data_IF_399602022651
#
_entry.id   IF_399602022651
#
_cell.length_a   1.000
_cell.length_b   1.000
_cell.length_c   1.000
_cell.angle_alpha   90.00
_cell.angle_beta   90.00
_cell.angle_gamma   90.00
#
_symmetry.space_group_name_H-M   'P 1'
#
loop_
_entity.id
_entity.type
_entity.pdbx_description
1 polymer ?
#
# COMPACT_ATOMS: atom_id res chain seq x y z
N UNK A 1 -19.79 14.54 -29.47
CA UNK A 1 -19.10 13.77 -27.98
C UNK A 1 -20.28 13.51 -27.64
N UNK A 2 -19.93 12.45 -27.02
CA UNK A 2 -20.98 11.45 -26.28
C UNK A 2 -20.99 11.84 -24.89
N UNK A 3 -22.25 12.17 -24.40
CA UNK A 3 -22.18 13.01 -22.57
C UNK A 3 -21.64 11.55 -22.09
N UNK A 4 -20.79 12.16 -21.31
CA UNK A 4 -20.19 11.18 -19.86
C UNK A 4 -21.04 10.61 -19.72
N UNK A 5 -20.98 9.02 -19.06
CA UNK A 5 -22.00 7.96 -18.57
C UNK A 5 -22.59 8.50 -16.99
N UNK A 6 -23.59 8.86 -16.47
CA UNK A 6 -24.46 9.23 -15.04
C UNK A 6 -24.22 8.37 -14.31
N UNK A 7 -24.38 7.12 -14.66
CA UNK A 7 -23.57 5.41 -13.31
C UNK A 7 -22.60 4.38 -14.35
N UNK A 8 -21.84 3.99 -13.88
CA UNK A 8 -21.03 3.02 -14.00
C UNK A 8 -21.69 1.30 -13.51
N UNK A 9 -22.01 0.84 -14.56
CA UNK A 9 -21.95 -1.33 -14.24
C UNK A 9 -20.32 -1.29 -14.36
N UNK A 10 -19.73 -1.89 -13.40
CA UNK A 10 -18.20 -2.26 -13.74
C UNK A 10 -18.34 -3.55 -14.36
N UNK A 11 -19.13 -4.72 -14.16
CA UNK A 11 -19.00 -5.98 -14.55
C UNK A 11 -20.28 -6.73 -14.82
N UNK A 12 -20.40 -7.77 -15.78
CA UNK A 12 -21.96 -8.22 -16.24
C UNK A 12 -22.41 -8.50 -15.04
N UNK A 13 -21.91 -9.67 -13.96
CA UNK A 13 -22.89 -9.93 -13.02
C UNK A 13 -23.05 -8.86 -11.84
N UNK A 14 -22.79 -7.18 -12.01
CA UNK A 14 -22.95 -6.47 -11.10
C UNK A 14 -24.21 -6.53 -10.73
N UNK A 15 -24.97 -6.03 -9.29
CA UNK A 15 -26.18 -6.10 -9.98
C UNK A 15 -26.58 -4.43 -9.19
N UNK A 16 -25.65 -3.49 -8.88
CA UNK A 16 -25.33 -2.13 -8.57
C UNK A 16 -24.51 -1.85 -9.89
N UNK A 17 -24.71 -0.27 -9.85
CA UNK A 17 -23.62 0.62 -10.58
C UNK A 17 -23.57 1.62 -9.75
N UNK A 18 -22.40 2.42 -10.39
CA UNK A 18 -22.06 3.51 -9.50
C UNK A 18 -22.04 4.67 -10.40
N UNK A 19 -22.73 5.86 -9.08
CA UNK A 19 -23.13 7.40 -9.65
C UNK A 19 -21.58 7.83 -10.15
N UNK A 20 -21.78 8.37 -11.38
CA UNK A 20 -20.11 9.03 -11.55
C UNK A 20 -20.61 10.35 -11.22
N UNK A 21 -21.41 11.27 -10.67
CA UNK A 21 -21.81 12.44 -10.27
C UNK A 21 -22.74 12.47 -8.94
N UNK A 22 -23.84 13.50 -8.46
CA UNK A 22 -24.92 13.65 -8.28
C UNK A 22 -25.79 13.05 -8.70
N UNK A 23 -26.80 12.06 -8.21
CA UNK A 23 -28.66 12.68 -9.37
C UNK A 23 -29.32 12.19 -8.56
N UNK A 24 -30.74 13.39 -8.90
CA UNK A 24 -31.76 13.69 -8.72
C UNK A 24 -32.68 12.65 -8.68
N UNK A 25 -33.59 12.47 -7.71
CA UNK A 25 -34.65 11.72 -7.20
C UNK A 25 -35.53 12.15 -8.35
N UNK A 26 -36.21 10.58 -9.26
CA UNK A 26 -37.24 10.63 -10.32
C UNK A 26 -36.33 11.13 -11.35
N UNK A 27 -35.02 11.13 -10.92
CA UNK A 27 -34.39 11.28 -13.05
C UNK A 27 -34.21 9.98 -13.68
N UNK A 28 -34.34 9.52 -14.78
CA UNK A 28 -34.20 8.51 -15.49
C UNK A 28 -32.50 8.25 -16.08
N UNK A 29 -31.45 7.19 -15.71
CA UNK A 29 -30.18 6.96 -16.03
C UNK A 29 -30.08 6.07 -16.75
N UNK A 30 -29.34 5.91 -17.74
CA UNK A 30 -29.05 4.95 -18.77
C UNK A 30 -28.04 3.98 -18.46
N UNK A 31 -28.15 3.17 -17.94
CA UNK A 31 -26.81 1.67 -17.59
C UNK A 31 -27.06 0.67 -18.56
N UNK A 32 -26.12 0.56 -19.48
CA UNK A 32 -25.89 -0.53 -20.02
C UNK A 32 -27.34 -0.76 -21.35
N UNK A 33 -28.05 0.51 -21.56
CA UNK A 33 -28.99 0.48 -22.93
C UNK A 33 -30.29 0.51 -21.62
N UNK A 34 -30.16 0.07 -20.77
CA UNK A 34 -31.46 0.07 -20.19
C UNK A 34 -31.80 1.40 -18.73
N UNK A 35 -33.09 2.20 -18.91
CA UNK A 35 -33.57 3.28 -18.56
C UNK A 35 -33.49 2.99 -16.78
N UNK A 36 -32.86 3.22 -15.97
CA UNK A 36 -33.55 2.76 -14.26
C UNK A 36 -33.98 4.56 -13.82
N UNK A 37 -35.12 4.28 -13.31
CA UNK A 37 -35.16 5.45 -12.60
C UNK A 37 -35.10 5.55 -11.22
N UNK A 38 -34.54 6.87 -10.91
CA UNK A 38 -34.04 6.77 -9.26
C UNK A 38 -35.27 7.08 -8.13
N UNK A 39 -35.20 6.43 -7.31
CA UNK A 39 -36.18 6.38 -6.07
C UNK A 39 -36.23 7.90 -5.46
N UNK A 40 -34.73 8.32 -5.44
CA UNK A 40 -34.25 9.04 -4.44
C UNK A 40 -33.00 9.77 -4.54
N UNK A 41 -32.34 10.69 -4.16
CA UNK A 41 -31.43 11.13 -4.37
C UNK A 41 -30.10 10.30 -4.30
N UNK A 42 -29.18 10.40 -5.30
CA UNK A 42 -27.99 9.27 -5.10
C UNK A 42 -26.78 10.10 -4.83
N UNK A 43 -25.93 10.36 -4.09
CA UNK A 43 -24.58 10.98 -4.18
C UNK A 43 -23.64 10.79 -5.15
N UNK A 44 -22.49 11.30 -5.72
CA UNK A 44 -21.42 10.78 -5.85
C UNK A 44 -20.69 9.65 -5.57
N UNK A 45 -20.29 8.47 -6.56
CA UNK A 45 -19.97 7.73 -5.68
C UNK A 45 -20.58 6.27 -5.01
N UNK A 46 -21.77 6.55 -5.23
CA UNK A 46 -22.61 5.54 -4.13
C UNK A 46 -23.37 5.09 -5.44
N UNK A 47 -24.04 3.94 -4.95
CA UNK A 47 -24.31 2.68 -5.52
C UNK A 47 -26.29 3.10 -5.73
N UNK A 48 -26.43 2.39 -6.97
CA UNK A 48 -27.55 2.28 -7.40
C UNK A 48 -28.18 1.06 -7.40
N UNK A 49 -29.07 0.68 -7.35
CA UNK A 49 -29.73 -0.70 -7.67
C UNK A 49 -30.19 -0.86 -9.02
N UNK A 50 -29.58 -2.28 -9.70
CA UNK A 50 -30.47 -2.69 -11.21
C UNK A 50 -31.28 -3.35 -10.88
N UNK A 51 -31.93 -4.06 -10.12
CA UNK A 51 -33.06 -4.91 -9.75
C UNK A 51 -33.54 -4.69 -8.82
N UNK A 52 -34.93 -5.65 -8.64
CA UNK A 52 -35.03 -5.70 -7.12
C UNK A 52 -34.27 -7.01 -6.25
N UNK A 53 -33.97 -6.57 -4.99
CA UNK A 53 -32.69 -7.28 -3.92
C UNK A 53 -33.97 -7.37 -2.67
N UNK A 54 -33.83 -9.04 -2.53
CA UNK A 54 -34.39 -9.17 -1.36
C UNK A 54 -33.62 -9.37 0.13
N UNK A 55 -34.31 -9.32 0.84
CA UNK A 55 -32.83 -9.13 2.25
C UNK A 55 -32.22 -10.70 2.13
N UNK A 56 -30.94 -10.99 2.88
CA UNK A 56 -30.28 -11.83 1.85
C UNK A 56 -29.88 -12.24 0.99
N UNK A 57 -30.14 -11.80 0.19
CA UNK A 57 -29.47 -11.81 -1.55
C UNK A 57 -27.94 -10.99 -1.09
N UNK A 58 -26.92 -11.09 -1.84
CA UNK A 58 -25.37 -10.73 -2.03
C UNK A 58 -26.07 -9.52 -3.25
N UNK A 59 -25.09 -8.56 -2.49
CA UNK A 59 -25.19 -7.23 -3.44
C UNK A 59 -23.53 -7.48 -4.05
N UNK A 60 -23.71 -7.43 -5.57
CA UNK A 60 -22.31 -7.59 -6.52
C UNK A 60 -21.91 -6.52 -7.25
N UNK A 61 -21.16 -6.31 -6.78
CA UNK A 61 -19.80 -5.11 -7.38
C UNK A 61 -18.40 -5.82 -7.76
N UNK A 62 -18.37 -5.21 -8.87
CA UNK A 62 -16.84 -5.99 -9.39
C UNK A 62 -17.07 -7.44 -10.03
N UNK A 63 -18.22 -8.06 -10.05
CA UNK A 63 -17.94 -9.44 -10.11
C UNK A 63 -17.89 -10.09 -9.01
N UNK A 64 -17.88 -9.36 -7.77
CA UNK A 64 -17.96 -10.11 -6.12
C UNK A 64 -19.07 -9.74 -5.41
N UNK A 65 -19.70 -10.45 -4.31
CA UNK A 65 -20.26 -10.09 -3.25
C UNK A 65 -19.60 -9.21 -2.47
N UNK A 66 -19.93 -7.85 -2.31
CA UNK A 66 -19.85 -7.09 -1.83
C UNK A 66 -20.12 -6.66 0.15
N UNK A 67 -21.64 -7.26 0.03
CA UNK A 67 -22.18 -7.61 1.41
C UNK A 67 -23.32 -8.48 0.90
N UNK A 68 -24.58 -8.42 1.89
CA UNK A 68 -25.87 -8.90 2.07
C UNK A 68 -27.02 -7.50 2.40
N UNK A 69 -27.94 -8.04 1.70
CA UNK A 69 -28.93 -7.15 1.80
C UNK A 69 -29.41 -7.14 2.90
N UNK A 70 -29.94 -6.75 4.34
CA UNK A 70 -30.87 -6.19 4.94
C UNK A 70 -32.31 -6.08 5.01
N UNK A 71 -32.30 -5.43 4.00
CA UNK A 71 -33.91 -4.45 3.51
C UNK A 71 -34.28 -4.69 2.50
N UNK A 72 -35.05 -4.98 1.65
CA UNK A 72 -35.91 -5.09 0.17
C UNK A 72 -35.27 -4.23 -0.09
N UNK A 73 -34.63 -4.25 -1.47
CA UNK A 73 -33.69 -2.68 -2.44
C UNK A 73 -34.80 -3.05 -3.61
N UNK A 74 -35.37 -1.84 -4.11
CA UNK A 74 -36.22 -1.68 -5.06
C UNK A 74 -34.95 -1.33 -6.27
N UNK A 75 -35.23 -1.76 -7.76
CA UNK A 75 -34.82 -0.94 -8.72
C UNK A 75 -34.39 0.69 -8.56
N UNK A 76 -33.39 1.37 -8.78
CA UNK A 76 -33.13 3.07 -8.80
C UNK A 76 -33.41 3.47 -7.33
N UNK A 77 -33.18 2.75 -6.44
CA UNK A 77 -32.84 2.76 -4.62
C UNK A 77 -31.34 2.91 -4.43
N UNK A 78 -30.99 3.49 -3.69
CA UNK A 78 -30.09 3.90 -3.49
C UNK A 78 -29.20 2.76 -2.25
N UNK A 79 -27.95 2.40 -2.75
CA UNK A 79 -27.75 1.06 -1.64
C UNK A 79 -26.76 1.12 -0.97
N UNK A 80 -26.62 1.19 0.51
CA UNK A 80 -25.80 1.80 1.40
C UNK A 80 -25.91 1.18 2.78
N UNK A 81 -25.21 1.67 4.12
CA UNK A 81 -25.31 1.21 4.90
C UNK A 81 -26.82 0.58 5.51
N UNK A 82 -27.67 1.75 5.00
CA UNK A 82 -29.38 1.10 5.77
C UNK A 82 -29.88 -0.02 5.36
N UNK A 83 -29.29 -0.60 4.36
CA UNK A 83 -30.27 -1.45 3.51
C UNK A 83 -28.89 -2.91 2.83
N UNK A 84 -27.16 -2.64 3.60
CA UNK A 84 -26.61 -3.63 3.44
C UNK A 84 -25.62 -3.85 3.95
N UNK A 85 -25.61 -5.11 4.75
CA UNK A 85 -24.25 -5.24 5.81
C UNK A 85 -23.00 -6.29 4.96
N UNK A 86 -21.87 -5.92 5.98
CA UNK A 86 -20.45 -6.68 5.61
C UNK A 86 -21.43 -8.50 5.79
N UNK A 87 -20.60 -9.29 5.17
CA UNK A 87 -20.43 -10.86 5.17
C UNK A 87 -19.21 -11.29 5.94
N UNK A 88 -18.72 -10.56 6.17
CA UNK A 88 -16.94 -11.18 7.07
C UNK A 88 -17.61 -11.85 8.56
N UNK A 89 -16.98 -12.70 9.01
CA UNK A 89 -17.39 -13.24 10.18
C UNK A 89 -16.03 -14.33 10.47
N UNK A 90 -15.27 -13.46 11.67
CA UNK A 90 -14.48 -14.02 12.62
C UNK A 90 -12.98 -14.73 11.60
N UNK A 91 -12.62 -15.76 12.34
CA UNK A 91 -11.72 -16.70 11.48
C UNK A 91 -12.03 -17.37 10.39
N UNK A 92 -12.10 -17.77 9.10
CA UNK A 92 -12.26 -18.62 8.30
C UNK A 92 -11.29 -19.86 8.23
N UNK A 93 -12.09 -21.18 7.63
CA UNK A 93 -10.65 -22.07 7.34
C UNK A 93 -10.93 -22.25 5.64
N UNK A 94 -9.60 -21.78 5.66
CA UNK A 94 -9.19 -22.03 3.95
C UNK A 94 -8.78 -23.52 3.17
N UNK A 95 -9.09 -23.49 2.17
CA UNK A 95 -8.71 -25.08 1.53
C UNK A 95 -7.69 -24.73 0.82
N UNK A 96 -6.11 -24.93 0.13
CA UNK A 96 -5.56 -25.09 -0.55
C UNK A 96 -6.26 -25.48 -1.91
N UNK A 97 -6.20 -25.06 -2.71
CA UNK A 97 -6.32 -25.26 -4.11
C UNK A 97 -5.44 -25.11 -5.14
N UNK A 98 -4.48 -26.11 -5.68
CA UNK A 98 -3.00 -25.77 -6.86
C UNK A 98 -3.51 -25.12 -7.59
N UNK A 99 -2.33 -23.98 -7.90
CA UNK A 99 -2.75 -23.13 -8.88
C UNK A 99 -2.64 -23.45 -10.31
N UNK A 100 -3.28 -23.76 -11.05
CA UNK A 100 -4.09 -24.65 -12.50
C UNK A 100 -3.38 -23.24 -13.77
N UNK A 101 -1.45 -23.65 -13.53
CA UNK A 101 -1.04 -23.35 -15.02
C UNK A 101 -1.42 -23.01 -16.04
N UNK A 102 -2.66 -24.15 -16.54
CA UNK A 102 -2.81 -24.55 -17.78
C UNK A 102 -4.04 -23.64 -17.64
N UNK A 103 -4.55 -22.84 -16.42
CA UNK A 103 -6.24 -22.06 -16.82
C UNK A 103 -5.65 -20.83 -17.44
N UNK A 104 -5.11 -20.35 -18.62
CA UNK A 104 -5.17 -19.16 -18.91
C UNK A 104 -6.51 -18.30 -17.95
N UNK A 105 -6.04 -17.08 -17.75
CA UNK A 105 -6.67 -16.05 -16.53
C UNK A 105 -7.95 -16.11 -17.60
N UNK A 106 -8.94 -16.42 -17.01
CA UNK A 106 -10.53 -16.16 -17.40
C UNK A 106 -10.25 -14.71 -17.72
N UNK A 107 -9.30 -13.86 -17.09
CA UNK A 107 -9.57 -12.47 -16.88
C UNK A 107 -8.82 -12.23 -18.65
N UNK A 108 -8.49 -12.83 -18.76
CA UNK A 108 -7.27 -12.54 -20.95
C UNK A 108 -8.20 -12.77 -21.33
N UNK A 109 -9.66 -14.00 -21.60
CA UNK A 109 -10.53 -13.94 -22.12
C UNK A 109 -11.90 -12.69 -22.05
N UNK A 110 -11.95 -12.59 -21.14
CA UNK A 110 -13.13 -11.52 -20.23
C UNK A 110 -13.02 -9.96 -20.90
N UNK A 111 -11.56 -9.82 -21.24
CA UNK A 111 -11.19 -8.16 -21.56
C UNK A 111 -10.70 -7.91 -22.85
N UNK A 112 -11.84 -8.55 -24.22
CA UNK A 112 -11.41 -8.74 -25.53
C UNK A 112 -10.89 -7.09 -25.59
N UNK A 113 -9.58 -7.18 -25.56
CA UNK A 113 -8.74 -6.16 -26.01
C UNK A 113 -8.00 -5.56 -25.29
N UNK A 114 -7.16 -6.01 -24.89
CA UNK A 114 -5.93 -5.05 -24.17
C UNK A 114 -5.09 -5.65 -25.27
N UNK A 115 -4.60 -4.52 -25.99
CA UNK A 115 -3.53 -4.38 -27.31
C UNK A 115 -2.47 -3.79 -26.58
N UNK A 116 -2.29 -4.10 -25.40
CA UNK A 116 -1.21 -3.81 -24.33
C UNK A 116 -0.44 -5.17 -24.08
N UNK A 117 0.47 -4.77 -25.15
CA UNK A 117 1.83 -6.31 -25.62
C UNK A 117 2.50 -5.57 -24.42
N UNK A 118 2.58 -6.50 -23.37
CA UNK A 118 3.89 -6.48 -22.19
C UNK A 118 5.17 -6.83 -22.87
N UNK A 119 6.03 -5.52 -22.91
CA UNK A 119 7.65 -5.68 -23.48
C UNK A 119 7.90 -6.79 -22.88
N UNK A 120 8.78 -8.16 -24.04
CA UNK A 120 9.28 -9.06 -23.57
C UNK A 120 10.47 -8.58 -22.30
N UNK A 121 11.08 -7.31 -22.57
CA UNK A 121 12.22 -6.43 -21.11
C UNK A 121 11.76 -4.71 -21.11
N UNK A 122 11.69 -4.62 -20.14
CA UNK A 122 11.92 -3.10 -19.84
C UNK A 122 12.91 -2.76 -18.77
N UNK A 123 13.64 -1.71 -18.58
CA UNK A 123 14.75 -1.03 -18.44
C UNK A 123 14.24 0.08 -17.56
N UNK A 124 14.88 0.52 -16.70
CA UNK A 124 14.81 1.81 -15.61
C UNK A 124 16.14 2.26 -15.50
N UNK A 125 16.65 3.33 -15.29
CA UNK A 125 17.46 3.62 -14.98
C UNK A 125 17.63 4.12 -12.89
N UNK A 126 18.58 3.12 -12.55
CA UNK A 126 19.01 3.02 -10.84
C UNK A 126 20.16 3.23 -10.61
N UNK A 127 19.96 2.62 -9.16
CA UNK A 127 21.69 3.34 -8.51
C UNK A 127 21.80 1.54 -8.34
N UNK A 128 22.77 1.06 -8.85
CA UNK A 128 22.98 -0.27 -8.28
C UNK A 128 24.04 -0.64 -7.25
N UNK A 129 23.46 -1.27 -6.27
CA UNK A 129 24.25 -1.04 -4.70
C UNK A 129 25.37 -2.43 -4.85
N UNK A 130 26.45 -1.98 -3.97
CA UNK A 130 27.00 -3.69 -3.37
C UNK A 130 26.82 -4.68 -3.05
N UNK A 131 25.61 -4.78 -3.01
CA UNK A 131 24.16 -6.05 -2.44
C UNK A 131 23.79 -6.45 -3.51
N UNK A 132 23.99 -5.81 -5.18
CA UNK A 132 23.14 -6.66 -6.16
C UNK A 132 21.89 -5.36 -5.83
N UNK A 133 21.17 -5.02 -5.15
CA UNK A 133 19.82 -4.98 -5.08
C UNK A 133 20.22 -3.17 -5.92
N UNK A 134 18.92 -2.61 -6.38
CA UNK A 134 18.55 -1.38 -7.02
C UNK A 134 17.80 -0.16 -6.60
N UNK A 135 18.47 0.51 -6.28
CA UNK A 135 17.69 1.81 -6.16
C UNK A 135 17.17 3.06 -6.71
N UNK A 136 15.90 3.20 -6.49
CA UNK A 136 15.24 4.58 -7.82
C UNK A 136 16.27 5.96 -7.33
N UNK A 137 16.11 5.76 -6.44
CA UNK A 137 16.44 6.96 -5.46
C UNK A 137 18.11 7.22 -4.90
N UNK A 138 19.22 8.15 -4.94
CA UNK A 138 19.98 7.98 -3.92
C UNK A 138 20.13 8.91 -2.85
N UNK A 139 19.28 8.59 -2.00
CA UNK A 139 19.04 9.88 -1.06
C UNK A 139 20.75 9.49 0.72
N UNK A 140 20.11 10.13 1.23
CA UNK A 140 21.66 10.00 2.57
C UNK A 140 19.78 10.33 3.31
N UNK A 141 20.06 9.23 4.19
CA UNK A 141 18.56 8.61 5.47
C UNK A 141 19.16 9.47 7.01
N UNK A 142 19.01 9.77 8.27
CA UNK A 142 19.17 9.48 8.81
C UNK A 142 17.90 9.22 9.61
N UNK A 143 18.48 7.78 10.70
CA UNK A 143 17.51 7.28 11.46
C UNK A 143 17.88 7.88 12.93
N UNK A 144 16.55 7.50 13.29
CA UNK A 144 16.71 7.74 14.61
C UNK A 144 16.87 6.42 15.77
N UNK A 145 17.57 6.32 16.56
CA UNK A 145 16.97 5.00 17.37
C UNK A 145 16.18 5.35 18.71
N UNK A 146 15.79 6.33 18.84
CA UNK A 146 15.03 7.11 19.71
C UNK A 146 14.27 8.53 19.20
N UNK A 147 12.98 8.43 20.02
CA UNK A 147 12.26 9.96 19.69
C UNK A 147 13.18 10.98 20.32
N UNK A 148 13.53 10.95 20.88
CA UNK A 148 13.96 11.89 21.75
C UNK A 148 14.84 12.81 20.51
N UNK A 149 15.73 12.12 19.61
CA UNK A 149 16.50 12.67 18.45
C UNK A 149 15.72 13.36 17.44
N UNK A 150 14.86 13.15 17.73
CA UNK A 150 13.74 13.48 16.36
C UNK A 150 14.10 15.05 15.63
N UNK A 151 14.51 15.95 16.52
CA UNK A 151 14.23 17.55 16.76
C UNK A 151 15.59 17.65 15.97
N UNK A 152 16.52 17.08 16.29
CA UNK A 152 18.50 16.69 15.85
C UNK A 152 18.46 16.45 14.47
N UNK A 153 17.39 15.23 14.54
CA UNK A 153 17.54 14.63 12.79
C UNK A 153 16.90 15.25 11.42
N UNK A 154 15.83 16.21 11.75
CA UNK A 154 14.79 16.71 11.56
C UNK A 154 15.49 18.16 10.40
N UNK A 155 16.39 18.62 11.75
CA UNK A 155 17.33 20.21 11.54
C UNK A 155 18.69 19.43 10.97
N UNK A 156 19.22 18.55 10.89
CA UNK A 156 20.33 18.01 9.88
C UNK A 156 19.61 17.52 8.74
N UNK A 157 18.95 17.08 8.72
CA UNK A 157 18.23 16.43 7.24
C UNK A 157 17.82 17.65 6.50
N UNK A 158 17.09 18.75 7.31
CA UNK A 158 16.82 19.98 6.21
C UNK A 158 18.35 20.66 5.93
N UNK A 159 18.86 21.22 6.86
CA UNK A 159 20.44 21.90 6.91
C UNK A 159 21.34 21.11 6.06
N UNK A 160 21.03 20.12 5.82
CA UNK A 160 21.74 18.83 4.93
C UNK A 160 21.32 18.66 3.64
N UNK A 161 20.05 18.89 3.42
CA UNK A 161 19.26 18.90 2.03
C UNK A 161 19.76 20.13 1.34
N UNK A 162 19.58 21.42 2.26
CA UNK A 162 19.89 22.85 1.53
C UNK A 162 21.73 22.60 1.00
N UNK A 163 22.60 22.71 2.18
CA UNK A 163 23.88 22.43 1.38
C UNK A 163 24.62 21.27 0.57
N UNK A 164 23.69 19.73 0.25
CA UNK A 164 24.54 18.90 -0.19
C UNK A 164 22.85 18.09 -1.32
N UNK A 165 22.55 18.30 -1.53
CA UNK A 165 21.02 17.61 -2.29
C UNK A 165 21.17 18.51 -3.78
N UNK A 166 21.02 18.23 -4.67
CA UNK A 166 21.80 18.78 -5.96
C UNK A 166 19.66 19.95 -5.90
N UNK A 167 20.04 21.07 -6.49
CA UNK A 167 18.95 21.31 -7.14
C UNK A 167 18.28 21.13 -8.59
N UNK A 168 17.12 20.47 -8.57
CA UNK A 168 16.58 19.72 -9.73
C UNK A 168 16.80 18.83 -10.10
N UNK A 169 17.41 17.99 -9.55
CA UNK A 169 17.56 16.57 -9.79
C UNK A 169 19.12 16.52 -10.62
N UNK A 170 19.74 17.00 -10.49
CA UNK A 170 21.12 17.49 -11.15
C UNK A 170 22.46 16.66 -10.26
N UNK A 171 22.40 16.70 -9.07
CA UNK A 171 23.76 15.93 -8.06
C UNK A 171 23.70 14.57 -8.13
N UNK A 172 24.42 14.05 -7.12
CA UNK A 172 24.88 12.56 -7.10
C UNK A 172 23.59 12.46 -5.82
N UNK A 173 23.11 13.23 -5.08
CA UNK A 173 22.30 13.06 -4.07
C UNK A 173 21.19 13.76 -4.43
N UNK A 174 19.71 12.85 -4.71
CA UNK A 174 18.33 12.91 -4.74
C UNK A 174 17.62 13.89 -3.61
N UNK A 175 18.23 13.77 -2.22
CA UNK A 175 17.84 14.47 -1.25
C UNK A 175 18.36 14.06 0.34
N UNK A 176 18.06 14.69 1.10
CA UNK A 176 18.74 14.01 2.64
C UNK A 176 17.47 13.77 3.29
N UNK A 177 16.96 12.85 4.03
CA UNK A 177 16.01 12.54 4.85
C UNK A 177 16.08 12.79 6.43
N UNK A 178 15.07 12.69 7.58
CA UNK A 178 15.16 12.04 8.32
C UNK A 178 13.65 11.37 8.89
N UNK A 179 14.22 10.47 9.62
CA UNK A 179 12.99 9.28 9.68
C UNK A 179 12.45 9.74 11.22
N UNK A 180 11.48 10.55 11.64
CA UNK A 180 11.26 10.64 12.64
C UNK A 180 10.21 9.12 13.35
N UNK A 181 10.11 9.08 14.58
CA UNK A 181 8.90 8.33 15.22
C UNK A 181 8.89 8.42 16.52
N UNK A 182 7.48 7.89 17.36
CA UNK A 182 7.31 8.49 19.02
C UNK A 182 7.97 8.18 19.91
N UNK A 183 8.87 6.69 19.05
CA UNK A 183 9.40 5.60 20.32
C UNK A 183 10.31 6.13 21.05
N UNK A 184 10.02 6.40 22.88
CA UNK A 184 10.77 6.73 23.77
C UNK A 184 11.92 5.53 24.17
N UNK A 185 12.64 5.82 24.77
CA UNK A 185 14.01 5.16 25.54
C UNK A 185 13.45 4.05 26.25
N UNK A 186 12.62 3.65 26.82
CA UNK A 186 12.18 2.72 27.54
C UNK A 186 11.58 1.62 26.58
N UNK A 187 11.69 1.55 25.52
CA UNK A 187 10.74 0.27 24.48
C UNK A 187 11.68 -0.88 25.19
N UNK A 188 10.91 -2.42 25.31
CA UNK A 188 11.05 -3.59 25.32
C UNK A 188 10.31 -4.76 25.09
N UNK A 189 11.19 -5.94 25.24
CA UNK A 189 10.36 -6.89 24.50
C UNK A 189 10.33 -7.30 22.60
N UNK A 190 8.92 -7.44 22.39
CA UNK A 190 8.35 -7.14 20.95
C UNK A 190 8.68 -5.95 20.36
N UNK A 191 8.40 -4.81 20.90
CA UNK A 191 8.48 -3.28 20.80
C UNK A 191 9.43 -2.97 19.99
N UNK A 192 10.77 -3.19 21.09
CA UNK A 192 11.97 -2.60 21.18
C UNK A 192 12.61 -3.66 19.67
N UNK A 193 12.34 -5.04 19.64
CA UNK A 193 12.98 -6.26 18.30
C UNK A 193 12.15 -5.42 17.09
N UNK A 194 10.88 -5.54 16.78
CA UNK A 194 9.99 -4.43 15.86
C UNK A 194 10.98 -3.06 15.38
N UNK A 195 10.86 -2.52 16.20
CA UNK A 195 11.76 -1.01 15.91
C UNK A 195 13.16 -1.72 15.49
N UNK A 196 14.04 -2.45 16.14
CA UNK A 196 15.09 -2.47 15.71
C UNK A 196 15.15 -3.29 14.35
N UNK A 197 13.93 -4.51 14.45
CA UNK A 197 14.04 -4.99 12.80
C UNK A 197 13.74 -3.63 11.69
N UNK A 198 13.01 -3.00 12.11
CA UNK A 198 12.43 -1.68 10.80
C UNK A 198 13.48 -0.70 10.35
N UNK A 199 14.56 -0.48 11.13
CA UNK A 199 15.48 0.38 11.17
C UNK A 199 16.56 -0.56 10.35
N UNK A 200 16.79 -1.46 11.28
CA UNK A 200 17.90 -2.43 10.31
C UNK A 200 17.64 -2.73 8.87
N UNK A 201 16.28 -2.82 8.76
CA UNK A 201 16.12 -2.51 7.21
C UNK A 201 15.88 -1.21 6.67
N UNK A 202 15.43 -0.37 6.98
CA UNK A 202 15.94 1.04 5.84
C UNK A 202 17.19 1.35 5.93
N UNK A 203 18.67 0.82 6.72
CA UNK A 203 19.39 0.70 6.92
C UNK A 203 20.16 0.57 5.46
N UNK A 204 19.45 -1.01 5.14
CA UNK A 204 19.72 -1.71 3.92
C UNK A 204 18.99 -1.64 2.84
N UNK A 205 18.00 -0.43 3.18
CA UNK A 205 17.19 -0.56 1.53
C UNK A 205 18.05 0.43 1.08
N UNK A 206 17.54 0.08 -0.53
CA UNK A 206 18.36 0.23 -2.05
C UNK A 206 18.63 1.80 -1.96
N UNK A 207 17.33 2.51 -1.80
CA UNK A 207 17.53 4.01 -2.18
C UNK A 207 18.06 4.96 -1.13
N UNK A 208 18.87 4.04 0.19
CA UNK A 208 19.86 5.09 0.86
C UNK A 208 20.99 5.11 0.26
N UNK A 209 21.53 5.85 -0.78
CA UNK A 209 22.91 5.91 -0.81
C UNK A 209 23.44 5.68 0.01
N UNK A 210 23.79 6.17 1.58
CA UNK A 210 24.14 6.74 2.57
C UNK A 210 23.28 6.93 4.00
N UNK A 211 23.63 6.35 4.58
CA UNK A 211 22.83 6.30 6.28
C UNK A 211 23.69 7.10 7.05
N UNK A 212 23.16 7.97 8.10
CA UNK A 212 23.01 8.53 9.42
C UNK A 212 22.40 7.65 10.43
N UNK A 213 23.00 6.62 10.96
CA UNK A 213 22.22 6.52 12.02
C UNK A 213 22.71 7.38 13.82
N UNK A 214 21.14 8.14 14.32
CA UNK A 214 21.78 9.31 15.27
C UNK A 214 21.12 8.54 16.75
N UNK A 215 21.73 8.02 17.48
CA UNK A 215 21.60 7.78 19.31
C UNK A 215 20.98 8.78 20.00
N UNK A 216 20.63 8.89 21.06
CA UNK A 216 20.61 10.16 22.22
C UNK A 216 22.15 9.26 23.10
N UNK A 217 21.82 7.96 23.29
CA UNK A 217 23.50 6.90 24.16
C UNK A 217 22.45 6.41 25.35
N UNK A 218 21.24 6.92 25.82
CA UNK A 218 20.96 6.70 26.98
C UNK A 218 19.15 5.12 26.59
N UNK A 219 19.01 5.39 25.74
CA UNK A 219 18.06 4.05 24.97
C UNK A 219 18.28 2.91 25.26
N UNK A 220 16.90 2.46 25.55
CA UNK A 220 17.03 0.57 25.38
C UNK A 220 17.85 -0.19 23.87
N UNK A 221 17.48 0.83 23.27
CA UNK A 221 17.54 0.41 21.29
C UNK A 221 19.46 0.84 20.97
N UNK A 222 20.05 0.57 21.68
CA UNK A 222 21.31 0.64 21.65
C UNK A 222 21.97 0.61 20.34
N UNK A 223 22.91 1.32 19.91
CA UNK A 223 23.44 1.38 18.48
C UNK A 223 24.38 0.36 18.30
N UNK A 224 25.07 -1.01 18.92
CA UNK A 224 25.72 -1.77 18.85
C UNK A 224 24.89 -2.69 18.04
N UNK A 225 23.41 -3.40 18.97
CA UNK A 225 22.39 -4.29 18.96
C UNK A 225 21.74 -4.20 17.58
N UNK A 226 22.07 -2.86 17.06
CA UNK A 226 21.15 -1.88 16.16
C UNK A 226 22.23 -2.42 14.96
N UNK A 227 22.96 -2.20 15.45
CA UNK A 227 24.48 -2.51 13.67
C UNK A 227 24.38 -3.97 14.03
N UNK A 228 24.57 -4.67 14.59
CA UNK A 228 24.57 -6.13 14.34
C UNK A 228 23.61 -7.05 13.99
N UNK A 229 22.03 -6.18 13.89
CA UNK A 229 21.09 -6.65 13.26
C UNK A 229 20.99 -6.52 12.21
N UNK A 230 21.64 -5.03 11.86
CA UNK A 230 21.65 -4.72 10.32
C UNK A 230 22.47 -5.35 9.21
N UNK A 231 23.71 -5.94 9.87
CA UNK A 231 24.67 -7.38 9.29
C UNK A 231 25.46 -6.68 8.32
N UNK A 232 25.02 -7.32 6.99
CA UNK A 232 25.73 -6.60 6.10
C UNK A 232 25.59 -4.93 5.46
N UNK A 233 25.85 -4.15 5.83
CA UNK A 233 25.78 -2.97 5.44
C UNK A 233 27.07 -2.12 4.79
N UNK A 234 26.75 -1.75 3.70
CA UNK A 234 28.38 -0.85 3.30
C UNK A 234 28.75 0.19 4.69
N UNK A 235 29.92 0.10 5.44
CA UNK A 235 30.65 0.73 6.09
C UNK A 235 31.05 2.01 5.40
N UNK A 236 31.53 2.12 3.99
CA UNK A 236 31.90 3.53 3.47
C UNK A 236 30.51 4.34 3.46
N UNK A 237 29.41 3.77 3.43
CA UNK A 237 28.25 4.12 3.40
C UNK A 237 27.59 4.62 4.68
N UNK A 238 27.79 4.00 5.98
CA UNK A 238 27.21 4.82 7.20
C UNK A 238 27.99 5.52 8.08
N UNK A 239 27.37 6.32 8.30
CA UNK A 239 27.77 7.10 10.02
C UNK A 239 26.99 6.85 10.84
N UNK A 240 27.62 6.61 12.43
CA UNK A 240 26.68 6.83 13.06
C UNK A 240 27.35 7.71 14.44
N UNK A 241 26.46 8.07 15.99
CA UNK A 241 27.05 8.49 16.81
C UNK A 241 25.78 9.13 18.07
N UNK A 242 26.02 9.26 19.07
CA UNK A 242 25.18 9.37 19.83
C UNK A 242 25.23 10.64 20.51
N UNK A 243 24.17 11.73 20.93
CA UNK A 243 24.24 13.20 20.45
C UNK A 243 25.22 13.18 22.12
N UNK A 244 24.66 12.60 23.25
CA UNK A 244 25.50 12.82 24.44
C UNK A 244 26.58 12.48 24.22
N UNK A 245 27.46 12.26 22.81
CA UNK A 245 29.20 11.77 23.15
C UNK A 245 29.58 13.04 22.40
N UNK A 246 28.82 13.89 22.39
CA UNK A 246 29.44 14.99 21.14
C UNK A 246 28.87 16.28 21.65
N UNK A 247 30.01 17.43 21.24
CA UNK A 247 29.46 18.79 21.80
C UNK A 247 28.32 19.18 21.26
N UNK A 248 28.01 19.35 19.94
CA UNK A 248 26.53 19.66 19.27
C UNK A 248 26.32 18.76 18.07
N UNK A 249 25.56 18.34 18.84
CA UNK A 249 24.73 17.26 17.24
C UNK A 249 24.44 17.43 16.20
N UNK A 250 24.17 18.56 15.88
CA UNK A 250 23.82 19.30 14.50
C UNK A 250 25.07 19.33 13.76
N UNK A 251 26.07 19.82 14.26
CA UNK A 251 27.32 19.84 13.65
C UNK A 251 27.71 18.63 13.34
N UNK A 252 28.06 18.02 13.98
CA UNK A 252 28.11 16.46 13.95
C UNK A 252 27.77 15.57 12.96
N UNK A 253 26.55 16.16 12.96
CA UNK A 253 25.38 14.88 11.99
C UNK A 253 25.74 16.09 10.47
N UNK A 254 26.04 17.29 10.46
CA UNK A 254 25.93 17.60 9.28
C UNK A 254 27.78 17.33 9.09
N UNK A 255 28.16 17.42 9.14
CA UNK A 255 29.82 16.78 9.16
C UNK A 255 29.42 14.89 8.71
N UNK A 256 29.32 14.37 9.32
CA UNK A 256 28.66 12.82 8.86
C UNK A 256 28.08 12.93 7.30
N UNK A 257 26.97 13.90 7.40
CA UNK A 257 26.38 13.71 5.84
C UNK A 257 27.04 14.19 5.16
N UNK A 258 28.25 15.03 5.33
CA UNK A 258 29.18 16.01 4.43
C UNK A 258 29.83 14.53 3.77
N UNK A 259 30.39 13.86 4.69
CA UNK A 259 31.41 12.31 4.48
C UNK A 259 30.50 11.63 3.62
N UNK A 260 29.33 11.25 3.99
CA UNK A 260 27.97 10.15 3.21
C UNK A 260 28.22 10.97 1.40
N UNK A 261 27.96 12.34 1.79
CA UNK A 261 27.70 13.34 0.03
C UNK A 261 28.83 12.51 -0.61
N UNK A 262 30.01 12.75 0.23
CA UNK A 262 31.80 12.92 -0.64
C UNK A 262 31.91 11.46 -1.30
N UNK A 263 31.23 10.42 -0.05
CA UNK A 263 30.82 8.94 -0.72
C UNK A 263 30.25 8.75 -1.41
N UNK A 264 28.96 9.51 -1.27
CA UNK A 264 28.01 9.16 -2.82
C UNK A 264 28.53 9.68 -4.44
N UNK A 265 29.57 10.62 -4.09
CA UNK A 265 30.22 11.66 -5.47
C UNK A 265 30.07 10.94 -6.62
N UNK A 266 30.22 10.03 -6.99
CA UNK A 266 30.24 9.14 -7.93
C UNK A 266 29.56 8.47 -8.36
N UNK A 267 28.47 7.76 -7.50
CA UNK A 267 27.34 7.60 -8.04
C UNK A 267 26.23 7.58 -9.31
N UNK A 268 26.55 6.97 -10.30
CA UNK A 268 25.94 7.07 -11.57
C UNK A 268 23.90 6.28 -11.40
N UNK A 269 23.23 6.40 -12.16
CA UNK A 269 22.20 5.67 -12.56
C UNK A 269 23.04 4.65 -13.82
N UNK A 270 22.76 3.60 -13.50
CA UNK A 270 23.14 3.12 -14.72
C UNK A 270 21.67 1.70 -14.98
N UNK A 271 21.45 1.25 -16.32
CA UNK A 271 20.63 0.27 -16.49
C UNK A 271 20.39 -0.74 -16.42
N UNK A 272 18.86 -0.63 -16.10
CA UNK A 272 18.94 -2.27 -14.62
C UNK A 272 17.43 -2.76 -15.28
N UNK A 273 17.30 -3.71 -15.40
CA UNK A 273 16.03 -4.50 -15.80
C UNK A 273 14.96 -3.92 -14.56
N UNK A 274 13.52 -4.17 -15.63
CA UNK A 274 12.36 -4.15 -14.53
C UNK A 274 12.14 -5.15 -13.80
N UNK A 275 12.75 -6.41 -13.26
CA UNK A 275 12.87 -7.62 -12.70
C UNK A 275 13.70 -7.13 -10.94
N UNK A 276 14.35 -5.70 -11.35
CA UNK A 276 14.92 -5.14 -10.19
C UNK A 276 14.21 -4.54 -9.56
N UNK A 277 13.16 -3.71 -9.89
CA UNK A 277 12.16 -3.45 -9.43
C UNK A 277 11.11 -3.86 -8.13
N UNK A 278 11.07 -3.15 -6.97
CA UNK A 278 10.08 -4.08 -6.31
C UNK A 278 9.45 -2.65 -5.96
N UNK A 279 7.97 -2.27 -5.67
CA UNK A 279 6.71 -1.26 -5.71
C UNK A 279 5.87 -2.10 -4.34
N UNK A 280 5.85 -0.82 -3.82
CA UNK A 280 4.98 -1.06 -2.05
C UNK A 280 3.66 -0.75 -2.69
N UNK A 281 2.54 -0.98 -2.37
CA UNK A 281 1.26 -0.62 -2.31
C UNK A 281 0.75 -0.30 -1.04
N UNK A 282 0.30 0.92 -0.84
CA UNK A 282 -0.41 1.51 0.16
C UNK A 282 -2.09 1.85 -0.10
N UNK A 283 -2.90 2.16 0.67
CA UNK A 283 -4.48 2.36 0.56
C UNK A 283 -4.04 4.39 1.06
N UNK A 284 -4.88 5.28 -0.17
CA UNK A 284 -4.89 6.28 0.43
C UNK A 284 -5.95 7.00 0.79
N UNK A 285 -6.96 7.85 0.69
CA UNK A 285 -8.04 8.16 0.56
C UNK A 285 -9.20 6.90 -0.43
N UNK A 286 -10.10 6.70 0.36
CA UNK A 286 -10.91 5.48 -0.60
C UNK A 286 -12.39 6.25 -0.63
N UNK A 287 -12.77 6.07 -1.37
CA UNK A 287 -14.32 6.53 -2.15
C UNK A 287 -15.17 5.40 -2.72
N UNK A 288 -16.23 5.77 -2.75
CA UNK A 288 -17.23 4.80 -4.16
C UNK A 288 -16.20 4.92 -5.58
N UNK A 289 -15.04 5.63 -5.70
CA UNK A 289 -15.07 6.04 -7.31
C UNK A 289 -13.43 5.48 -7.24
N UNK A 290 -12.79 5.45 -6.33
CA UNK A 290 -11.22 4.67 -5.64
C UNK A 290 -11.21 3.41 -6.62
N UNK A 291 -12.19 2.18 -6.39
CA UNK A 291 -12.67 1.23 -6.91
C UNK A 291 -12.94 1.10 -8.63
N UNK A 292 -13.44 1.45 -9.09
CA UNK A 292 -13.55 2.31 -10.62
C UNK A 292 -12.01 2.97 -11.41
N UNK A 293 -11.18 3.66 -10.56
CA UNK A 293 -9.99 4.73 -10.97
C UNK A 293 -8.85 3.94 -9.96
N UNK A 294 -8.68 4.48 -9.37
CA UNK A 294 -7.42 4.13 -9.02
C UNK A 294 -6.59 2.45 -8.44
N UNK A 295 -7.65 2.06 -7.96
CA UNK A 295 -7.65 0.61 -7.43
C UNK A 295 -7.48 -0.77 -8.41
N UNK A 296 -8.53 -0.28 -10.26
CA UNK A 296 -7.79 -0.90 -11.14
C UNK A 296 -6.76 -0.28 -11.32
N UNK A 297 -6.21 0.51 -11.51
CA UNK A 297 -4.93 1.06 -12.20
C UNK A 297 -3.74 0.69 -11.27
N UNK A 298 -3.74 0.81 -9.83
CA UNK A 298 -2.75 -0.10 -9.26
C UNK A 298 -2.55 -1.23 -9.62
N UNK A 299 -3.62 -2.07 -9.68
CA UNK A 299 -3.47 -3.50 -10.12
C UNK A 299 -3.25 -4.34 -11.59
N UNK A 300 -3.46 -3.20 -12.14
CA UNK A 300 -2.51 -3.44 -13.92
C UNK A 300 -1.37 -2.60 -13.81
N UNK A 301 -0.87 -2.26 -12.84
CA UNK A 301 0.49 -1.57 -12.54
C UNK A 301 1.40 -2.92 -11.94
N UNK A 302 1.10 -3.78 -10.87
CA UNK A 302 1.25 -4.65 -10.23
C UNK A 302 0.90 -5.82 -11.18
N UNK A 303 0.21 -5.90 -11.94
CA UNK A 303 -0.01 -7.27 -12.83
C UNK A 303 1.64 -6.57 -13.85
N UNK A 304 1.70 -6.19 -14.99
CA UNK A 304 2.55 -5.79 -15.53
C UNK A 304 4.05 -5.78 -14.82
N UNK A 305 4.19 -5.32 -13.84
CA UNK A 305 5.58 -5.61 -13.19
C UNK A 305 5.76 -6.19 -12.75
N UNK A 306 5.08 -7.49 -11.93
CA UNK A 306 5.47 -9.21 -12.23
C UNK A 306 5.54 -10.00 -13.44
N UNK A 307 4.79 -9.50 -14.11
CA UNK A 307 4.66 -10.13 -15.27
C UNK A 307 6.14 -9.82 -16.57
N UNK A 308 7.07 -8.90 -15.81
CA UNK A 308 8.40 -7.81 -16.38
C UNK A 308 9.38 -9.02 -15.31
N UNK A 309 8.73 -9.91 -14.29
CA UNK A 309 9.92 -10.19 -13.44
C UNK A 309 9.54 -9.68 -11.78
N UNK A 310 9.52 -8.50 -11.96
CA UNK A 310 9.66 -7.54 -10.75
C UNK A 310 8.97 -7.62 -9.44
N UNK A 311 9.09 -7.38 -8.29
CA UNK A 311 8.48 -7.34 -6.76
C UNK A 311 7.51 -6.55 -7.25
N UNK A 312 6.07 -7.00 -6.39
CA UNK A 312 5.13 -6.75 -5.79
C UNK A 312 5.04 -7.10 -4.26
N UNK A 313 4.90 -5.39 -3.38
CA UNK A 313 4.34 -5.76 -2.14
C UNK A 313 3.47 -5.24 -1.36
N UNK A 314 1.87 -6.09 -1.26
CA UNK A 314 0.81 -5.17 -0.71
C UNK A 314 0.86 -4.94 0.71
N UNK A 315 0.24 -3.93 1.53
CA UNK A 315 0.38 -3.59 2.63
C UNK A 315 -0.71 -3.65 3.25
N UNK A 316 -1.00 -3.07 4.28
CA UNK A 316 -2.40 -2.98 5.24
C UNK A 316 -3.09 -4.45 5.15
N UNK A 317 -3.01 -5.68 5.60
CA UNK A 317 -3.63 -6.80 5.64
C UNK A 317 -4.90 -6.78 5.83
N UNK A 318 -5.51 -6.02 7.04
CA UNK A 318 -6.59 -5.72 7.19
C UNK A 318 -8.01 -5.37 5.74
N UNK A 319 -7.17 -4.71 5.12
CA UNK A 319 -8.06 -4.43 3.82
C UNK A 319 -7.97 -5.26 2.95
N UNK A 320 -7.53 -6.52 2.96
CA UNK A 320 -7.87 -7.66 2.13
C UNK A 320 -8.71 -8.50 2.42
N UNK A 321 -9.31 -8.17 3.75
CA UNK A 321 -10.38 -9.08 4.37
C UNK A 321 -11.34 -9.44 3.31
N UNK A 322 -12.17 -10.50 3.15
CA UNK A 322 -12.99 -10.73 1.98
C UNK A 322 -12.40 -10.60 0.63
N UNK A 323 -11.50 -10.22 0.02
CA UNK A 323 -10.76 -10.59 -0.76
C UNK A 323 -9.39 -11.71 -0.95
N UNK A 324 -8.96 -11.98 0.30
CA UNK A 324 -8.05 -12.86 0.79
C UNK A 324 -7.67 -14.36 -0.14
N UNK A 325 -8.98 -14.94 -0.63
CA UNK A 325 -9.34 -16.29 -1.15
C UNK A 325 -8.77 -16.07 -2.69
N UNK A 326 -8.81 -14.32 -3.53
CA UNK A 326 -8.43 -14.22 -4.59
C UNK A 326 -6.73 -14.20 -4.26
N UNK A 327 -6.00 -13.81 -3.58
CA UNK A 327 -4.28 -13.70 -3.28
C UNK A 327 -4.10 -15.43 -2.68
N UNK A 328 -4.86 -16.14 -2.33
CA UNK A 328 -4.51 -17.45 -1.89
C UNK A 328 -4.56 -18.68 -2.92
N UNK A 329 -5.43 -18.31 -4.09
CA UNK A 329 -5.33 -18.88 -5.32
C UNK A 329 -4.36 -18.47 -6.38
N UNK A 330 -3.40 -17.65 -5.72
CA UNK A 330 -2.31 -17.46 -6.88
C UNK A 330 -0.82 -17.97 -5.79
N UNK A 331 -0.95 -18.64 -4.65
CA UNK A 331 -0.05 -18.70 -3.60
C UNK A 331 0.64 -20.00 -4.85
N UNK A 332 2.03 -20.11 -5.05
CA UNK A 332 2.88 -20.42 -5.74
C UNK A 332 2.68 -22.12 -5.31
N UNK A 333 2.75 -22.52 -3.92
CA UNK A 333 2.57 -23.90 -3.40
C UNK A 333 2.18 -23.91 -2.11
N UNK A 334 1.83 -25.03 -1.67
CA UNK A 334 0.76 -25.06 -0.31
C UNK A 334 1.59 -24.19 0.70
N UNK A 335 3.14 -23.91 0.67
CA UNK A 335 3.61 -23.47 2.12
C UNK A 335 3.52 -21.75 2.28
N UNK A 336 3.43 -21.35 1.15
CA UNK A 336 2.82 -20.00 0.54
C UNK A 336 1.54 -19.88 0.79
N UNK A 337 0.44 -20.63 0.45
CA UNK A 337 -0.92 -20.91 0.68
C UNK A 337 -1.10 -20.52 2.45
N UNK A 338 -0.33 -21.28 3.09
CA UNK A 338 -0.66 -21.09 4.62
C UNK A 338 -0.04 -20.42 5.13
N UNK A 339 1.05 -19.79 4.81
CA UNK A 339 1.92 -18.63 5.21
C UNK A 339 0.71 -16.89 5.00
N UNK A 340 -0.06 -17.46 3.99
CA UNK A 340 -0.88 -16.30 3.48
C UNK A 340 -2.20 -16.77 4.87
N UNK A 341 -2.56 -18.07 4.80
CA UNK A 341 -4.06 -17.81 5.93
C UNK A 341 -3.33 -17.71 7.08
N UNK A 342 -2.53 -18.10 7.42
CA UNK A 342 -1.81 -17.51 9.10
C UNK A 342 -2.04 -16.03 9.30
N UNK A 343 -0.91 -14.93 8.40
CA UNK A 343 -1.20 -14.13 8.24
C UNK A 343 -2.08 -13.22 7.93
N UNK A 344 -3.62 -13.80 7.84
CA UNK A 344 -4.85 -13.22 7.66
C UNK A 344 -5.11 -13.51 8.77
N UNK A 345 -5.54 -14.45 9.27
CA UNK A 345 -5.80 -15.32 10.90
C UNK A 345 -5.80 -14.56 11.91
N UNK A 346 -4.05 -14.69 11.84
CA UNK A 346 -3.76 -13.80 12.99
C UNK A 346 -3.56 -12.35 13.30
N UNK A 347 -3.66 -11.75 12.44
CA UNK A 347 -4.49 -10.40 12.47
C UNK A 347 -6.17 -10.11 12.67
N UNK A 348 -6.99 -11.10 12.08
CA UNK A 348 -8.16 -11.17 12.32
C UNK A 348 -8.25 -11.75 14.07
N UNK A 349 -7.60 -12.69 14.29
CA UNK A 349 -7.50 -13.04 15.88
C UNK A 349 -7.11 -11.62 16.55
N UNK A 350 -5.83 -11.01 16.13
CA UNK A 350 -5.62 -9.74 17.15
C UNK A 350 -6.59 -8.98 17.22
N UNK A 351 -7.77 -8.58 16.51
CA UNK A 351 -8.91 -7.84 16.52
C UNK A 351 -10.13 -8.25 17.95
N UNK A 352 -10.40 -9.51 17.54
CA UNK A 352 -11.04 -10.65 18.41
C UNK A 352 -10.76 -10.06 19.60
N UNK A 353 -9.32 -10.52 19.91
CA UNK A 353 -8.29 -10.65 21.04
C UNK A 353 -9.08 -9.52 21.74
N UNK A 354 -8.84 -7.98 21.15
CA UNK A 354 -8.62 -6.95 21.48
C UNK A 354 -10.56 -6.50 21.64
N UNK A 355 -11.73 -7.30 21.56
CA UNK A 355 -12.97 -7.43 21.56
C UNK A 355 -13.26 -6.22 20.68
N UNK A 356 -12.86 -5.96 18.91
CA UNK A 356 -12.88 -5.61 18.30
C UNK A 356 -13.59 -6.32 16.87
N UNK A 357 -14.52 -5.77 16.34
CA UNK A 357 -15.07 -6.57 14.82
C UNK A 357 -13.88 -6.51 13.69
N UNK A 358 -13.53 -7.20 12.97
CA UNK A 358 -12.61 -7.33 11.78
C UNK A 358 -12.97 -6.32 10.80
N UNK A 359 -14.39 -5.97 10.86
CA UNK A 359 -14.80 -5.10 9.74
C UNK A 359 -14.89 -3.34 10.52
N UNK A 360 -14.47 -2.88 10.96
CA UNK A 360 -14.54 -1.42 11.30
C UNK A 360 -13.89 -0.63 10.34
N UNK A 361 -13.45 -1.42 9.06
CA UNK A 361 -12.97 -0.47 8.15
C UNK A 361 -14.28 -0.61 6.73
N UNK A 362 -14.97 0.28 6.05
CA UNK A 362 -13.94 1.46 5.88
C UNK A 362 -14.63 2.55 6.66
N UNK A 363 -13.98 3.49 7.04
CA UNK A 363 -13.96 4.49 7.96
C UNK A 363 -15.27 5.44 8.16
N UNK A 364 -15.77 6.03 8.68
CA UNK A 364 -16.98 7.14 8.77
C UNK A 364 -16.75 7.95 7.46
N UNK A 365 -15.79 8.79 7.08
CA UNK A 365 -15.16 9.56 6.00
C UNK A 365 -15.30 8.48 4.54
N UNK A 366 -14.67 7.36 4.68
CA UNK A 366 -15.22 6.46 3.41
C UNK A 366 -16.37 6.12 3.33
N UNK A 367 -17.36 6.06 4.27
CA UNK A 367 -18.74 5.24 4.04
C UNK A 367 -19.65 6.44 3.47
N UNK A 368 -19.57 8.09 4.10
CA UNK A 368 -19.88 9.03 3.59
C UNK A 368 -19.43 9.34 1.70
N UNK A 369 -18.09 8.73 1.62
CA UNK A 369 -17.58 8.74 0.25
C UNK A 369 -18.19 7.08 -0.72
N UNK A 370 -19.16 6.99 -0.23
CA UNK A 370 -19.91 5.70 -1.04
C UNK A 370 -19.23 4.17 -0.94
N UNK A 371 -18.32 3.96 -0.11
CA UNK A 371 -18.05 2.42 0.55
C UNK A 371 -19.31 2.62 1.22
N UNK A 372 -19.45 0.77 1.55
CA UNK A 372 -20.38 0.62 2.82
C UNK A 372 -19.53 -0.49 3.09
N UNK A 373 -18.41 -1.80 3.03
CA UNK A 373 -18.52 -2.69 3.53
C UNK A 373 -16.61 -2.65 3.15
N UNK A 374 -16.21 -3.66 4.05
CA UNK A 374 -14.34 -3.87 3.89
C UNK A 374 -14.38 -4.62 2.75
N UNK A 375 -15.41 -6.09 2.06
CA UNK A 375 -15.68 -6.33 0.95
C UNK A 375 -15.40 -5.57 -0.61
N UNK A 376 -16.16 -4.05 0.04
CA UNK A 376 -15.99 -3.28 -1.23
C UNK A 376 -15.22 -2.73 -1.61
N UNK A 377 -14.17 -2.37 -0.48
CA UNK A 377 -12.76 -1.50 -0.24
C UNK A 377 -11.92 -2.11 -1.11
#
# INVERSE_FOLDING_TARGET
>A
MTRPPQAVKIHAADNVAVAVGALAAGSGVVVEGECVVLREDIPAGHKISLRTLEPGEPVVKYGFPIGEVTAPIAPGAWVHTHNLKTRLEGLVEYRYEPFDRTRKSERETRNGRSDFRVPSSAFFRGYRRRTGRVGTRNEVWILNTVGCVNHAAERIAREGAERFAGRGGGGPIDGVYGFSHPYGCGQLGDDLRNTQRALAGLMRHPNAGGVLVLGLGCENNQMDGLLRLAGDVDRARLRFFNSQEVTDEVDAGLEAVAQLAAAMERDARVECPASDLVLGHKCGGSDGLSGITANPLVGRIADRLTALGGGVILTEVPEIFGAEQLLMRRAVDEAVFRDIVALVNDFKEYFLRHGQPIYENPSPGNVAGGLTTLEEK
#
